data_IF_767285332170
#
_entry.id   IF_767285332170
#
_cell.length_a   1.000
_cell.length_b   1.000
_cell.length_c   1.000
_cell.angle_alpha   90.00
_cell.angle_beta   90.00
_cell.angle_gamma   90.00
#
_symmetry.space_group_name_H-M   'P 1'
#
loop_
_entity.id
_entity.type
_entity.pdbx_description
1 polymer ?
#
# COMPACT_ATOMS: atom_id res chain seq x y z
N UNK A 1 11.85 -2.60 41.35
CA UNK A 1 12.39 -2.13 39.98
C UNK A 1 11.53 -3.51 39.35
N UNK A 2 10.38 -3.16 38.42
CA UNK A 2 10.17 -4.26 37.21
C UNK A 2 9.41 -2.76 36.15
N UNK A 3 10.46 -2.65 35.31
CA UNK A 3 10.11 -2.20 34.21
C UNK A 3 9.05 -3.18 33.47
N UNK A 4 7.72 -2.68 32.81
CA UNK A 4 6.88 -3.24 31.76
C UNK A 4 7.12 -2.43 30.35
N UNK A 5 7.52 -2.88 29.51
CA UNK A 5 7.92 -2.08 28.15
C UNK A 5 6.04 -2.66 27.72
N UNK A 6 5.58 -1.33 27.21
CA UNK A 6 4.29 -0.88 26.57
C UNK A 6 4.80 -1.62 25.09
N UNK A 7 4.48 -2.68 24.96
CA UNK A 7 4.30 -2.84 23.14
C UNK A 7 3.38 -2.16 22.79
N UNK A 8 3.58 -1.44 21.64
CA UNK A 8 2.68 -0.30 21.08
C UNK A 8 2.26 -1.19 19.38
N UNK A 9 1.42 -1.95 19.84
CA UNK A 9 0.63 -2.36 18.63
C UNK A 9 -0.12 -1.29 17.65
N UNK A 10 1.14 -2.28 16.14
CA UNK A 10 0.80 -1.26 14.93
C UNK A 10 -0.13 -2.07 13.92
N UNK A 11 -1.43 -1.07 13.50
CA UNK A 11 -2.84 -2.01 13.29
C UNK A 11 -1.99 -1.70 11.51
N UNK A 12 -1.51 -2.85 11.07
CA UNK A 12 -1.14 -3.55 9.84
C UNK A 12 -2.48 -3.19 8.88
N UNK A 13 -3.06 -2.37 7.86
CA UNK A 13 -3.98 -2.72 7.10
C UNK A 13 -4.10 -4.28 6.69
N UNK A 14 -5.42 -4.49 7.04
CA UNK A 14 -6.06 -5.87 6.58
C UNK A 14 -6.15 -6.01 5.12
N UNK A 15 -5.03 -6.80 4.86
CA UNK A 15 -5.32 -7.23 3.26
C UNK A 15 -5.83 -8.60 3.69
N UNK A 16 -7.07 -9.36 3.51
CA UNK A 16 -7.59 -10.19 3.57
C UNK A 16 -7.29 -11.32 2.62
N UNK A 17 -5.90 -12.08 3.17
CA UNK A 17 -5.22 -12.95 2.05
C UNK A 17 -6.22 -14.26 3.02
N UNK A 18 -7.60 -14.53 2.57
CA UNK A 18 -7.71 -15.77 2.51
C UNK A 18 -6.57 -17.33 2.89
N UNK A 19 -5.42 -17.12 3.74
CA UNK A 19 -4.57 -18.37 3.88
C UNK A 19 -5.01 -19.92 4.06
N UNK A 20 -6.58 -19.92 3.77
CA UNK A 20 -6.98 -21.02 3.70
C UNK A 20 -6.10 -22.43 3.42
N UNK A 21 -5.25 -22.85 4.33
CA UNK A 21 -5.49 -24.56 4.16
C UNK A 21 -3.84 -24.97 2.90
N UNK A 22 -4.21 -24.54 2.05
CA UNK A 22 -3.26 -24.61 0.92
C UNK A 22 -2.20 -24.17 -0.04
N UNK A 23 -1.18 -23.05 0.78
CA UNK A 23 -0.36 -23.17 0.34
C UNK A 23 -0.21 -22.51 -1.30
N UNK A 24 -1.38 -22.09 -1.20
CA UNK A 24 -1.33 -21.69 -2.95
C UNK A 24 -1.88 -20.34 -3.59
N UNK A 25 -1.26 -19.40 -3.88
CA UNK A 25 -1.51 -18.22 -4.57
C UNK A 25 -2.16 -18.21 -6.16
N UNK A 26 -3.85 -17.87 -6.04
CA UNK A 26 -4.40 -17.68 -7.46
C UNK A 26 -4.10 -15.99 -8.20
N UNK A 27 -3.40 -16.30 -9.20
CA UNK A 27 -3.29 -15.22 -10.04
C UNK A 27 -3.36 -14.98 -11.19
N UNK A 28 -3.67 -13.84 -11.62
CA UNK A 28 -4.00 -13.46 -13.36
C UNK A 28 -2.60 -12.47 -14.15
N UNK A 29 -2.79 -12.38 -15.09
CA UNK A 29 -2.35 -11.39 -15.79
C UNK A 29 -2.75 -11.03 -16.61
N UNK A 30 -2.81 -9.24 -16.60
CA UNK A 30 -3.62 -8.92 -17.55
C UNK A 30 -5.02 -8.20 -17.47
N UNK A 31 -5.70 -9.05 -16.08
CA UNK A 31 -6.59 -9.08 -15.61
C UNK A 31 -7.86 -9.69 -16.74
N UNK A 32 -7.42 -10.37 -17.97
CA UNK A 32 -7.99 -11.10 -18.55
C UNK A 32 -7.24 -12.43 -18.96
N UNK A 33 -8.71 -13.67 -18.75
CA UNK A 33 -8.24 -14.72 -18.62
C UNK A 33 -8.41 -15.75 -17.66
N UNK A 34 -7.66 -16.72 -17.40
CA UNK A 34 -7.98 -17.86 -16.28
C UNK A 34 -7.24 -17.54 -14.96
N UNK A 35 -7.56 -17.92 -13.79
CA UNK A 35 -6.51 -17.86 -12.86
C UNK A 35 -5.50 -18.90 -13.10
N UNK A 36 -4.41 -18.45 -12.53
CA UNK A 36 -2.86 -19.43 -12.58
C UNK A 36 -2.89 -19.85 -10.81
N UNK A 37 -2.19 -20.84 -10.69
CA UNK A 37 -2.39 -21.74 -9.41
C UNK A 37 -0.30 -21.44 -9.31
N UNK A 38 0.16 -21.37 -7.76
CA UNK A 38 1.17 -20.85 -7.75
C UNK A 38 1.18 -21.48 -5.95
N UNK A 39 2.29 -22.31 -6.08
CA UNK A 39 2.78 -23.01 -4.59
C UNK A 39 3.85 -21.89 -3.81
N UNK A 40 3.35 -21.54 -2.54
CA UNK A 40 4.25 -20.95 -1.84
C UNK A 40 4.46 -21.85 -0.68
N UNK A 41 6.21 -21.42 -0.70
CA UNK A 41 6.94 -22.33 0.21
C UNK A 41 7.22 -21.01 1.61
N UNK A 42 7.32 -21.78 2.78
CA UNK A 42 7.55 -21.06 3.99
C UNK A 42 6.04 -21.07 4.73
N UNK A 43 6.32 -20.73 6.18
CA UNK A 43 5.48 -20.34 7.22
C UNK A 43 6.04 -18.91 7.48
N UNK A 44 4.78 -18.39 7.90
CA UNK A 44 4.88 -17.03 8.17
C UNK A 44 4.33 -15.67 7.25
N UNK A 45 5.02 -14.32 7.46
CA UNK A 45 4.69 -13.27 6.89
C UNK A 45 5.02 -13.18 5.79
N UNK A 46 5.93 -13.89 4.85
CA UNK A 46 6.80 -13.32 3.38
C UNK A 46 7.00 -14.62 2.88
N UNK A 47 6.00 -15.76 2.56
CA UNK A 47 6.30 -17.11 1.75
C UNK A 47 6.85 -17.04 0.76
N UNK A 48 7.92 -17.49 0.06
CA UNK A 48 8.71 -17.47 -1.07
C UNK A 48 8.17 -18.61 -2.14
N UNK A 49 8.10 -17.39 -3.42
CA UNK A 49 7.83 -18.52 -4.96
C UNK A 49 8.20 -19.59 -5.27
N UNK A 50 7.82 -20.71 -5.46
CA UNK A 50 9.26 -21.99 -5.96
C UNK A 50 8.88 -21.84 -7.70
N UNK A 51 8.07 -21.48 -8.02
CA UNK A 51 7.74 -22.02 -9.37
C UNK A 51 8.25 -20.54 -10.73
N UNK A 52 8.29 -19.55 -10.14
CA UNK A 52 9.64 -18.96 -11.47
C UNK A 52 9.62 -17.42 -10.68
N UNK A 53 10.50 -17.00 -11.22
CA UNK A 53 11.09 -15.49 -10.88
C UNK A 53 9.88 -14.77 -11.64
N UNK A 54 8.50 -13.71 -10.44
CA UNK A 54 8.12 -12.76 -11.18
C UNK A 54 8.67 -11.52 -11.54
N UNK A 55 8.44 -11.54 -12.68
CA UNK A 55 9.07 -10.19 -13.49
C UNK A 55 8.16 -9.00 -12.80
N UNK A 56 9.23 -8.02 -12.87
CA UNK A 56 8.83 -6.82 -12.07
C UNK A 56 7.59 -5.83 -13.35
N UNK A 57 6.00 -5.66 -12.89
CA UNK A 57 5.50 -4.93 -13.82
C UNK A 57 6.17 -3.60 -13.90
N UNK A 58 7.20 -2.84 -13.13
CA UNK A 58 7.63 -1.38 -13.15
C UNK A 58 8.87 -1.67 -13.43
N UNK A 59 9.70 -1.05 -14.79
CA UNK A 59 11.11 -1.21 -14.46
C UNK A 59 11.68 0.52 -13.41
N UNK A 60 10.74 0.95 -13.23
CA UNK A 60 11.22 2.46 -12.45
C UNK A 60 10.13 2.60 -12.13
N UNK A 61 10.26 3.34 -11.04
CA UNK A 61 9.09 4.11 -10.17
C UNK A 61 8.57 4.94 -11.18
N UNK A 62 7.41 4.70 -10.79
CA UNK A 62 6.07 5.25 -11.10
C UNK A 62 6.01 7.02 -10.68
N UNK A 63 5.81 8.09 -11.49
CA UNK A 63 6.18 9.51 -11.06
C UNK A 63 4.40 9.63 -10.61
N UNK A 64 4.82 10.67 -10.27
CA UNK A 64 3.92 11.02 -8.59
C UNK A 64 2.92 12.40 -9.27
N UNK A 65 2.20 13.06 -8.80
CA UNK A 65 1.41 14.22 -9.22
C UNK A 65 2.40 15.16 -8.19
N UNK A 66 2.85 16.10 -8.84
CA UNK A 66 2.81 17.36 -7.70
C UNK A 66 2.16 17.68 -6.62
N UNK A 67 0.76 17.38 -6.72
CA UNK A 67 0.41 17.83 -5.42
C UNK A 67 0.16 16.72 -4.05
N UNK A 68 0.23 15.22 -5.00
CA UNK A 68 1.03 14.32 -3.96
C UNK A 68 1.92 14.45 -3.50
N UNK A 69 3.30 15.31 -4.08
CA UNK A 69 4.56 15.03 -3.29
C UNK A 69 4.76 16.25 -2.64
N UNK A 70 3.97 17.07 -2.61
CA UNK A 70 3.83 18.22 -1.60
C UNK A 70 3.19 17.64 -0.48
N UNK A 71 2.13 17.03 -0.52
CA UNK A 71 1.35 16.53 0.61
C UNK A 71 1.94 15.49 1.35
N UNK A 72 3.25 14.45 0.82
CA UNK A 72 3.99 13.46 1.63
C UNK A 72 5.50 14.45 2.44
N UNK A 73 5.58 15.58 1.44
CA UNK A 73 6.77 16.35 1.88
C UNK A 73 6.26 17.21 3.64
N UNK A 74 5.05 17.34 3.08
CA UNK A 74 4.41 18.17 4.41
C UNK A 74 4.23 17.15 5.58
N UNK A 75 4.08 16.09 5.34
CA UNK A 75 3.38 14.78 6.76
C UNK A 75 5.29 14.33 7.03
N UNK A 76 6.19 14.69 6.10
CA UNK A 76 7.94 14.46 6.52
C UNK A 76 7.99 15.36 7.73
N UNK A 77 7.44 17.17 7.12
CA UNK A 77 7.59 18.31 8.40
C UNK A 77 6.99 17.95 9.18
N UNK A 78 5.63 17.38 9.44
CA UNK A 78 5.07 17.49 10.55
C UNK A 78 5.36 15.83 11.66
N UNK A 79 6.12 15.28 11.22
CA UNK A 79 6.87 14.19 11.68
C UNK A 79 5.90 12.73 11.77
N UNK A 80 4.88 12.90 10.64
CA UNK A 80 3.72 11.85 10.38
C UNK A 80 4.20 10.68 10.21
N UNK A 81 5.58 11.24 9.09
CA UNK A 81 6.50 10.04 8.50
C UNK A 81 7.41 9.89 9.26
N UNK A 82 7.93 8.82 9.36
CA UNK A 82 9.45 8.71 10.26
C UNK A 82 10.50 9.55 9.47
N UNK A 83 11.45 9.66 9.79
CA UNK A 83 12.50 10.53 9.35
C UNK A 83 13.18 9.59 8.34
N UNK A 84 13.37 8.18 8.71
CA UNK A 84 13.85 7.40 7.96
C UNK A 84 13.54 7.01 6.30
N UNK A 85 12.28 7.06 6.74
CA UNK A 85 11.90 7.67 4.92
C UNK A 85 11.55 9.26 4.38
N UNK A 86 12.09 10.10 4.67
CA UNK A 86 12.26 11.22 4.32
C UNK A 86 13.02 11.22 3.16
N UNK A 87 14.11 10.83 2.94
CA UNK A 87 15.00 10.81 1.59
C UNK A 87 14.31 10.62 0.89
N UNK A 88 13.21 9.09 0.71
CA UNK A 88 12.66 8.43 0.17
C UNK A 88 11.37 9.53 -0.77
N UNK A 89 11.05 9.80 -0.36
CA UNK A 89 9.76 10.39 -0.70
C UNK A 89 10.12 12.23 -1.05
N UNK A 90 11.44 12.92 -1.08
CA UNK A 90 12.02 13.79 -1.64
C UNK A 90 12.65 13.45 -2.79
N UNK A 91 12.95 12.16 -3.36
CA UNK A 91 13.34 12.16 -4.07
C UNK A 91 12.81 11.06 -5.69
N UNK A 92 11.28 11.08 -5.15
CA UNK A 92 9.64 10.46 -6.04
C UNK A 92 10.15 11.66 -7.42
N UNK A 93 9.69 10.56 -8.40
CA UNK A 93 9.60 11.70 -9.55
C UNK A 93 8.38 12.54 -9.66
N UNK A 94 8.68 13.27 -10.59
CA UNK A 94 7.16 14.43 -10.33
C UNK A 94 7.33 15.12 -11.55
N UNK A 95 6.87 14.77 -12.79
CA UNK A 95 6.82 15.49 -13.55
C UNK A 95 5.79 17.06 -13.86
N UNK A 96 6.82 17.88 -14.19
CA UNK A 96 5.55 19.28 -14.46
C UNK A 96 4.27 19.21 -14.95
N UNK A 97 3.61 18.03 -15.84
CA UNK A 97 2.94 17.98 -16.67
C UNK A 97 1.76 16.92 -16.23
N UNK A 98 1.82 16.01 -15.04
CA UNK A 98 1.14 15.25 -14.58
C UNK A 98 -0.26 15.87 -14.10
N UNK A 99 -1.36 15.82 -14.75
CA UNK A 99 -3.00 15.80 -14.22
C UNK A 99 -2.87 14.99 -13.27
N UNK A 100 -3.43 15.34 -11.73
CA UNK A 100 -3.99 14.18 -10.80
C UNK A 100 -5.17 13.66 -11.05
N UNK A 101 -5.38 12.66 -12.17
CA UNK A 101 -6.46 11.89 -12.08
C UNK A 101 -7.38 11.66 -11.34
N UNK A 102 -6.69 11.60 -9.72
CA UNK A 102 -7.70 10.81 -8.76
C UNK A 102 -9.34 11.08 -8.74
N UNK A 103 -9.91 10.11 -8.76
CA UNK A 103 -11.57 10.77 -8.43
C UNK A 103 -11.59 11.58 -7.26
N UNK A 104 -12.33 13.02 -7.78
CA UNK A 104 -12.90 13.52 -6.61
C UNK A 104 -13.96 12.77 -5.16
N UNK A 105 -12.95 13.50 -4.02
CA UNK A 105 -13.97 12.64 -2.95
C UNK A 105 -15.19 12.77 -3.05
N UNK A 106 -16.10 12.03 -3.18
CA UNK A 106 -17.42 12.06 -2.51
C UNK A 106 -17.94 13.00 -1.83
N UNK A 107 -18.80 14.04 -2.30
CA UNK A 107 -19.40 14.60 -1.46
C UNK A 107 -20.22 14.13 -0.45
N UNK A 108 -19.15 14.97 0.96
CA UNK A 108 -20.16 14.27 2.57
C UNK A 108 -21.48 14.48 2.73
N UNK A 109 -21.99 13.52 2.55
CA UNK A 109 -23.81 13.44 3.15
C UNK A 109 -23.66 13.41 4.47
N UNK A 110 -23.93 14.78 4.80
CA UNK A 110 -24.71 15.39 5.64
C UNK A 110 -26.37 14.98 6.16
N UNK A 111 -26.33 14.30 6.80
CA UNK A 111 -27.76 13.42 7.11
C UNK A 111 -28.30 14.62 7.86
N UNK A 112 -28.86 15.00 7.31
CA UNK A 112 -30.29 15.87 7.77
C UNK A 112 -31.06 15.38 8.98
N UNK A 113 -30.83 15.44 10.15
CA UNK A 113 -31.77 14.76 11.03
C UNK A 113 -33.41 15.49 10.68
N UNK A 114 -34.15 15.12 10.54
CA UNK A 114 -35.66 15.97 10.43
C UNK A 114 -36.03 15.78 11.82
N UNK A 115 -35.88 16.72 12.83
CA UNK A 115 -36.81 17.30 13.87
C UNK A 115 -38.15 17.30 13.70
N UNK A 116 -38.85 16.01 14.31
CA UNK A 116 -40.45 15.91 14.27
C UNK A 116 -41.63 16.66 15.34
#
# INVERSE_FOLDING_TARGET
MRMETLSTGCMSSHFNIDIDTLNVLLYRYGFGGQFKQMKLRGRGKHPSVEEFPLNPVYNKTLPISQATKSDLLELCKKLVIPGRYHARYANLPCPDTSEDNAPQPAADDTDDEQTV
#
